data_IF_004878389609
#
_entry.id   IF_004878389609
#
_cell.length_a   1.000
_cell.length_b   1.000
_cell.length_c   1.000
_cell.angle_alpha   90.00
_cell.angle_beta   90.00
_cell.angle_gamma   90.00
#
_symmetry.space_group_name_H-M   'P 1'
#
loop_
_entity.id
_entity.type
_entity.pdbx_description
1 polymer ?
#
# COMPACT_ATOMS: atom_id res chain seq x y z
N UNK A 1 14.36 -32.79 -29.80
CA UNK A 1 13.44 -32.86 -29.03
C UNK A 1 13.40 -32.99 -27.59
N UNK A 2 13.86 -34.13 -27.32
CA UNK A 2 14.08 -34.18 -25.82
C UNK A 2 14.96 -33.28 -24.93
N UNK A 3 16.04 -32.76 -25.61
CA UNK A 3 16.86 -32.01 -25.28
C UNK A 3 16.09 -30.32 -25.33
N UNK A 4 15.45 -30.24 -26.49
CA UNK A 4 14.62 -28.62 -26.32
C UNK A 4 13.93 -28.52 -24.86
N UNK A 5 13.08 -29.61 -24.91
CA UNK A 5 12.09 -29.82 -23.61
C UNK A 5 12.63 -29.60 -22.48
N UNK A 6 13.72 -30.23 -22.35
CA UNK A 6 14.28 -30.15 -20.95
C UNK A 6 14.88 -28.77 -21.02
N UNK A 7 15.66 -28.16 -21.85
CA UNK A 7 15.82 -26.36 -22.22
C UNK A 7 14.73 -25.68 -20.98
N UNK A 8 13.63 -26.22 -22.02
CA UNK A 8 12.51 -24.76 -21.98
C UNK A 8 11.90 -25.56 -20.18
N UNK A 9 12.21 -26.63 -19.58
CA UNK A 9 12.07 -27.00 -18.32
C UNK A 9 12.55 -26.17 -17.54
N UNK A 10 14.06 -26.38 -17.37
CA UNK A 10 14.97 -25.30 -16.77
C UNK A 10 14.98 -24.00 -16.54
N UNK A 11 14.83 -23.26 -18.13
CA UNK A 11 14.61 -22.31 -18.26
C UNK A 11 13.19 -21.52 -17.19
N UNK A 12 12.35 -22.23 -17.40
CA UNK A 12 11.10 -21.90 -16.76
C UNK A 12 10.78 -21.91 -15.14
N UNK A 13 11.16 -23.37 -14.73
CA UNK A 13 11.89 -22.98 -13.36
C UNK A 13 12.41 -22.16 -12.87
N UNK A 14 13.51 -21.02 -13.21
CA UNK A 14 14.11 -19.80 -13.33
C UNK A 14 13.21 -18.57 -13.40
N UNK A 15 12.26 -18.79 -14.65
CA UNK A 15 11.82 -17.44 -14.67
C UNK A 15 10.64 -17.78 -13.39
N UNK A 16 9.73 -18.13 -13.72
CA UNK A 16 8.30 -18.61 -12.46
C UNK A 16 8.70 -17.99 -11.10
N UNK A 17 9.44 -18.04 -10.32
CA UNK A 17 9.97 -17.52 -9.25
C UNK A 17 10.16 -15.65 -9.32
N UNK A 18 10.70 -15.74 -10.19
CA UNK A 18 11.13 -14.34 -10.54
C UNK A 18 10.02 -13.55 -10.92
N UNK A 19 9.26 -13.77 -11.86
CA UNK A 19 7.60 -13.66 -12.26
C UNK A 19 6.90 -12.99 -11.41
N UNK A 20 7.08 -14.57 -10.11
CA UNK A 20 6.14 -14.06 -8.96
C UNK A 20 6.42 -13.09 -7.84
N UNK A 21 7.49 -12.54 -7.49
CA UNK A 21 8.01 -11.58 -6.96
C UNK A 21 8.16 -10.50 -7.69
N UNK A 22 7.83 -10.18 -8.83
CA UNK A 22 7.87 -8.89 -9.68
C UNK A 22 6.17 -8.83 -9.35
N UNK A 23 5.59 -9.27 -9.91
CA UNK A 23 3.87 -9.43 -10.08
C UNK A 23 3.65 -9.19 -8.57
N UNK A 24 4.21 -9.53 -6.99
CA UNK A 24 3.83 -9.21 -5.81
C UNK A 24 4.21 -8.41 -5.52
N UNK A 25 5.56 -7.78 -6.18
CA UNK A 25 5.74 -6.07 -5.73
C UNK A 25 4.97 -4.97 -6.65
N UNK A 26 4.38 -5.70 -7.78
CA UNK A 26 3.95 -4.25 -8.59
C UNK A 26 2.25 -4.85 -7.85
N UNK A 27 1.73 -5.64 -7.29
CA UNK A 27 0.52 -5.54 -6.77
C UNK A 27 0.81 -4.59 -5.52
N UNK A 28 1.85 -4.92 -4.82
CA UNK A 28 2.30 -3.62 -3.04
C UNK A 28 2.00 -2.30 -3.71
N UNK A 29 2.98 -2.22 -5.43
CA UNK A 29 2.90 -0.41 -5.63
C UNK A 29 1.42 -0.12 -6.24
N UNK A 30 0.61 -0.90 -6.91
CA UNK A 30 -0.61 -0.66 -7.09
C UNK A 30 -1.34 -0.65 -5.80
N UNK A 31 -1.28 -0.91 -4.71
CA UNK A 31 -1.73 -0.39 -3.57
C UNK A 31 -1.76 0.58 -2.72
N UNK A 32 -0.09 0.69 -3.03
CA UNK A 32 0.27 2.03 -2.54
C UNK A 32 -0.20 3.33 -3.30
N UNK A 33 0.05 2.71 -4.49
CA UNK A 33 -0.74 4.12 -5.46
C UNK A 33 -2.53 4.69 -5.16
N UNK A 34 -2.96 3.04 -4.68
CA UNK A 34 -4.36 3.21 -4.44
C UNK A 34 -4.17 4.29 -3.51
N UNK A 35 -3.99 4.18 -1.97
CA UNK A 35 -3.70 5.36 -1.20
C UNK A 35 -2.89 6.40 -1.29
N UNK A 36 -2.27 6.55 -2.18
CA UNK A 36 -1.66 8.10 -2.22
C UNK A 36 -2.94 9.12 -2.43
N UNK A 37 -3.53 9.26 -3.08
CA UNK A 37 -4.33 9.84 -2.90
C UNK A 37 -5.47 10.40 -2.35
N UNK A 38 -5.68 9.88 -1.04
CA UNK A 38 -6.21 10.24 0.23
C UNK A 38 -5.52 11.70 1.00
N UNK A 39 -3.83 11.17 0.87
CA UNK A 39 -2.66 12.34 1.61
C UNK A 39 -3.49 13.43 1.10
N UNK A 40 -4.03 13.85 -0.19
CA UNK A 40 -4.17 15.48 0.05
C UNK A 40 -5.63 15.53 0.36
N UNK A 41 -6.56 14.98 0.46
CA UNK A 41 -7.32 15.18 1.09
C UNK A 41 -7.03 14.96 2.50
N UNK A 42 -6.83 14.37 2.95
CA UNK A 42 -6.08 14.40 4.26
C UNK A 42 -5.56 15.72 5.17
N UNK A 43 -4.55 16.20 4.52
CA UNK A 43 -4.26 17.73 4.82
C UNK A 43 -4.34 18.28 4.52
N UNK A 44 -5.32 18.10 3.25
CA UNK A 44 -6.42 19.93 3.65
C UNK A 44 -7.62 19.77 4.31
N UNK A 45 -7.78 18.55 4.93
CA UNK A 45 -8.84 18.23 6.10
C UNK A 45 -8.01 19.12 7.21
N UNK A 46 -6.71 18.77 7.48
CA UNK A 46 -6.15 19.42 8.77
C UNK A 46 -5.67 20.45 8.54
N UNK A 47 -5.26 20.82 7.13
CA UNK A 47 -4.96 22.59 7.04
C UNK A 47 -6.21 23.14 7.42
N UNK A 48 -7.25 23.43 6.93
CA UNK A 48 -8.61 23.68 6.73
C UNK A 48 -9.16 23.60 8.30
N UNK A 49 -8.78 22.61 9.57
CA UNK A 49 -9.43 22.73 10.95
C UNK A 49 -10.77 22.57 10.81
N UNK A 50 -11.70 22.12 9.58
CA UNK A 50 -12.92 22.25 9.74
C UNK A 50 -13.58 20.86 10.45
N UNK A 51 -12.55 19.75 11.01
CA UNK A 51 -13.38 18.36 11.35
C UNK A 51 -12.56 18.67 12.37
N UNK A 52 -12.39 19.69 13.29
CA UNK A 52 -12.03 19.09 14.86
C UNK A 52 -11.29 18.20 15.16
N UNK A 53 -10.96 17.88 16.38
CA UNK A 53 -10.26 17.15 16.71
C UNK A 53 -10.81 15.70 16.89
N UNK A 54 -11.76 15.50 15.91
CA UNK A 54 -12.12 13.33 15.67
C UNK A 54 -10.80 13.09 14.56
N UNK A 55 -11.18 11.69 14.29
CA UNK A 55 -10.23 11.52 12.88
C UNK A 55 -11.80 11.17 11.54
N UNK A 56 -11.16 11.00 10.65
CA UNK A 56 -11.96 10.53 9.55
C UNK A 56 -12.50 8.98 9.96
N UNK A 57 -13.85 9.11 9.35
CA UNK A 57 -14.63 8.13 9.96
C UNK A 57 -14.36 6.74 8.94
N UNK A 58 -13.97 7.08 7.66
CA UNK A 58 -13.58 6.02 6.65
C UNK A 58 -13.03 6.60 5.49
N UNK A 59 -12.41 5.94 4.91
CA UNK A 59 -11.76 6.34 3.53
C UNK A 59 -12.21 7.20 2.77
N UNK A 60 -13.63 7.16 2.75
CA UNK A 60 -14.82 7.88 1.64
C UNK A 60 -14.02 9.20 2.21
N UNK A 61 -14.30 9.94 3.63
CA UNK A 61 -13.56 11.15 3.86
C UNK A 61 -12.65 11.56 3.63
N UNK A 62 -11.68 11.13 3.01
CA UNK A 62 -10.01 11.19 2.72
C UNK A 62 -10.47 11.19 1.04
N UNK A 63 -11.73 10.55 0.22
CA UNK A 63 -11.83 10.90 -0.73
C UNK A 63 -11.14 9.27 -2.40
N UNK A 64 -11.04 8.39 -0.95
CA UNK A 64 -11.29 6.68 -1.22
C UNK A 64 -11.68 5.91 -1.17
N UNK A 65 -12.13 5.13 -2.08
CA UNK A 65 -12.80 3.75 -1.81
C UNK A 65 -12.72 2.60 -0.29
N UNK A 66 -13.50 2.33 0.21
CA UNK A 66 -13.11 1.50 0.94
C UNK A 66 -12.10 -0.16 0.82
N UNK A 67 -12.60 0.25 -0.68
CA UNK A 67 -11.73 -1.06 -0.97
C UNK A 67 -11.34 -1.11 -2.20
N UNK A 68 -10.52 -1.33 -2.92
CA UNK A 68 -10.13 -1.72 -3.98
C UNK A 68 -9.68 -3.07 -4.50
N UNK A 69 -9.28 -2.91 -5.78
CA UNK A 69 -8.91 -4.26 -6.46
C UNK A 69 -7.33 -5.19 -6.09
N UNK A 70 -6.69 -4.23 -5.33
CA UNK A 70 -5.56 -4.88 -4.15
C UNK A 70 -5.27 -4.09 -3.04
N UNK A 71 -6.36 -3.04 -2.53
CA UNK A 71 -6.39 -3.10 -1.12
C UNK A 71 -7.91 -4.10 -0.50
N UNK A 72 -7.71 -4.91 0.46
CA UNK A 72 -9.07 -5.44 0.96
C UNK A 72 -9.70 -4.31 1.81
N UNK A 73 -9.14 -3.79 2.57
CA UNK A 73 -9.45 -2.49 3.32
C UNK A 73 -9.00 -1.00 3.32
N UNK A 74 -9.28 -0.20 3.07
CA UNK A 74 -8.26 0.96 2.91
C UNK A 74 -8.70 1.88 4.60
N UNK A 75 -8.16 2.33 5.41
CA UNK A 75 -8.24 2.55 6.61
C UNK A 75 -7.78 3.76 7.24
N UNK A 76 -8.45 4.92 7.34
CA UNK A 76 -7.22 6.35 7.75
C UNK A 76 -7.65 6.26 8.97
N UNK A 77 -6.68 6.84 9.83
CA UNK A 77 -6.69 6.93 11.32
C UNK A 77 -5.63 8.39 11.93
N UNK A 78 -6.27 8.26 13.07
CA UNK A 78 -5.98 9.40 13.65
C UNK A 78 -5.98 11.51 13.47
N UNK A 79 -6.04 11.90 14.27
CA UNK A 79 -6.44 13.17 14.33
C UNK A 79 -6.41 13.90 13.44
N UNK A 80 -7.68 15.03 12.99
CA UNK A 80 -7.50 16.19 12.04
C UNK A 80 -7.17 17.31 12.97
N UNK A 81 -6.56 17.34 14.20
CA UNK A 81 -5.79 18.57 14.70
C UNK A 81 -4.59 18.00 15.60
N UNK A 82 -4.29 16.66 15.28
CA UNK A 82 -3.09 16.31 15.77
C UNK A 82 -2.22 16.83 14.66
N UNK A 83 -0.52 17.11 15.37
CA UNK A 83 0.33 17.33 14.61
C UNK A 83 0.93 16.19 13.53
N UNK A 84 1.41 15.16 14.15
CA UNK A 84 1.39 14.22 13.52
C UNK A 84 1.25 12.73 13.32
N UNK A 85 1.17 12.06 13.38
CA UNK A 85 0.37 10.14 13.76
C UNK A 85 -1.06 10.00 12.97
N UNK A 86 -1.18 10.83 12.13
CA UNK A 86 -2.22 10.30 10.86
C UNK A 86 -1.84 9.24 9.98
N UNK A 87 -2.73 8.28 10.04
CA UNK A 87 -2.15 7.10 9.56
C UNK A 87 -3.34 6.69 7.80
N UNK A 88 -2.81 5.85 6.87
CA UNK A 88 -3.64 5.36 5.61
C UNK A 88 -3.48 4.22 5.97
N UNK A 89 -4.43 2.89 6.39
CA UNK A 89 -3.52 1.67 6.37
C UNK A 89 -3.91 1.10 5.34
N UNK A 90 -3.82 0.57 3.95
CA UNK A 90 -4.22 -1.17 3.33
C UNK A 90 -4.09 -2.20 3.31
N UNK A 91 -4.92 -3.19 3.81
CA UNK A 91 -4.41 -4.55 3.73
C UNK A 91 -4.56 -4.94 2.30
N UNK A 92 -3.11 -5.88 2.31
CA UNK A 92 -3.10 -6.02 0.68
C UNK A 92 -3.91 -7.30 -0.01
N UNK A 93 -3.88 -7.32 -1.12
CA UNK A 93 -4.42 -8.20 -1.81
C UNK A 93 -3.99 -8.62 -3.01
N UNK A 94 -3.55 -10.25 -3.22
CA UNK A 94 -2.53 -10.28 -4.46
C UNK A 94 -1.89 -11.85 -4.06
N UNK A 95 -0.49 -12.19 -4.57
CA UNK A 95 -0.03 -13.41 -4.43
C UNK A 95 -0.08 -13.80 -3.13
N UNK A 96 0.37 -15.06 -2.54
CA UNK A 96 0.32 -15.98 -1.26
C UNK A 96 1.57 -15.11 -0.50
N UNK A 97 2.79 -14.25 -0.92
CA UNK A 97 2.61 -13.63 -0.09
C UNK A 97 3.05 -12.41 -0.14
N UNK A 98 1.81 -11.43 -0.49
CA UNK A 98 0.98 -10.14 -0.65
C UNK A 98 0.05 -10.63 0.09
N UNK A 99 -0.89 -11.43 0.17
CA UNK A 99 -2.15 -11.34 0.83
C UNK A 99 -1.84 -11.41 2.54
N UNK A 100 -3.16 -10.21 2.60
CA UNK A 100 -2.91 -10.32 3.84
C UNK A 100 -1.87 -9.14 4.71
N UNK A 101 -1.12 -8.83 4.16
CA UNK A 101 0.05 -7.67 4.50
C UNK A 101 -1.05 -6.61 4.26
N UNK A 102 -0.02 -5.40 5.00
CA UNK A 102 -0.17 -4.11 5.64
C UNK A 102 0.90 -3.30 4.86
N UNK A 103 -0.19 -1.82 4.30
CA UNK A 103 1.14 -0.91 4.04
C UNK A 103 0.02 0.26 4.51
N UNK A 104 1.11 1.12 4.97
CA UNK A 104 0.84 2.30 6.02
C UNK A 104 1.96 3.42 5.43
N UNK A 105 0.50 4.65 5.12
CA UNK A 105 1.18 5.85 5.30
C UNK A 105 1.21 6.79 6.43
N UNK A 106 2.10 6.80 6.72
CA UNK A 106 2.23 7.74 8.01
C UNK A 106 2.49 9.45 8.09
N UNK A 107 1.95 10.00 9.32
CA UNK A 107 2.37 11.61 8.54
C UNK A 107 3.50 12.15 10.20
N UNK A 108 4.70 12.51 9.84
CA UNK A 108 4.99 13.23 10.75
C UNK A 108 5.16 14.43 11.03
N UNK A 109 5.75 15.54 12.27
CA UNK A 109 5.46 16.30 13.02
C UNK A 109 5.59 17.45 12.01
N UNK A 110 6.23 17.15 10.87
CA UNK A 110 6.79 18.03 9.77
C UNK A 110 5.80 18.36 8.46
N UNK A 111 4.85 17.32 8.51
CA UNK A 111 3.67 17.35 7.52
C UNK A 111 4.12 15.99 6.00
N UNK A 112 5.10 15.43 6.43
CA UNK A 112 5.90 14.21 5.26
C UNK A 112 5.22 13.02 5.89
N UNK A 113 4.48 12.07 4.49
CA UNK A 113 3.97 11.12 4.86
C UNK A 113 5.33 10.24 4.54
N UNK A 114 5.16 9.16 5.12
CA UNK A 114 6.14 8.17 4.93
C UNK A 114 5.22 6.79 4.83
N UNK A 115 6.49 6.10 4.11
CA UNK A 115 5.54 4.30 3.73
C UNK A 115 6.06 3.15 4.66
N UNK A 116 5.20 2.90 4.87
CA UNK A 116 6.19 1.43 5.45
C UNK A 116 4.80 0.26 5.77
N UNK A 117 5.79 -0.62 5.69
CA UNK A 117 5.00 -2.34 5.08
C UNK A 117 5.35 -3.50 5.71
N UNK A 118 4.77 -4.62 6.09
CA UNK A 118 5.05 -5.67 6.25
C UNK A 118 5.38 -6.82 5.70
N UNK A 119 5.07 -6.64 4.28
CA UNK A 119 5.62 -7.54 3.22
C UNK A 119 6.70 -7.70 3.27
N UNK A 120 7.45 -8.81 3.18
CA UNK A 120 8.94 -9.11 2.86
C UNK A 120 9.50 -8.53 2.02
N UNK A 121 10.96 -8.36 2.13
CA UNK A 121 12.05 -6.97 1.63
C UNK A 121 11.77 -7.27 -0.37
N UNK A 122 11.58 -8.45 -0.67
CA UNK A 122 11.32 -8.63 -2.13
C UNK A 122 10.15 -7.96 -2.69
N UNK A 123 9.34 -7.61 -1.98
CA UNK A 123 7.75 -7.39 -2.17
C UNK A 123 7.72 -5.77 -2.06
N UNK A 124 8.63 -5.19 -1.63
CA UNK A 124 9.01 -3.48 -1.19
C UNK A 124 8.65 -2.63 -2.23
N UNK A 125 8.14 -2.00 -2.31
CA UNK A 125 8.66 -0.56 -3.62
C UNK A 125 9.26 0.11 -3.00
N UNK A 126 9.80 0.81 -3.90
CA UNK A 126 10.71 2.05 -3.86
C UNK A 126 10.04 3.05 -2.27
N UNK A 127 10.48 3.49 -1.35
CA UNK A 127 10.24 4.79 -0.60
C UNK A 127 9.35 3.52 0.51
N UNK A 128 9.38 2.39 0.95
CA UNK A 128 8.69 1.44 2.00
C UNK A 128 9.52 0.90 2.37
N UNK A 129 9.55 0.75 3.81
CA UNK A 129 10.42 -0.31 4.85
C UNK A 129 9.38 -0.92 5.71
#
# INVERSE_FOLDING_TARGET
LMIVVAIIAILAAIALPAYQNYVGKSQVTAGLADMRGGVVQFEEGIQNGENGAGSPADATVIGLPISTPHCSTIIPAGSWSATNGQTITCTLIGNPGVAGQTLTLTRDAEGIWSCSTTVAPIYRPNGCS
#
